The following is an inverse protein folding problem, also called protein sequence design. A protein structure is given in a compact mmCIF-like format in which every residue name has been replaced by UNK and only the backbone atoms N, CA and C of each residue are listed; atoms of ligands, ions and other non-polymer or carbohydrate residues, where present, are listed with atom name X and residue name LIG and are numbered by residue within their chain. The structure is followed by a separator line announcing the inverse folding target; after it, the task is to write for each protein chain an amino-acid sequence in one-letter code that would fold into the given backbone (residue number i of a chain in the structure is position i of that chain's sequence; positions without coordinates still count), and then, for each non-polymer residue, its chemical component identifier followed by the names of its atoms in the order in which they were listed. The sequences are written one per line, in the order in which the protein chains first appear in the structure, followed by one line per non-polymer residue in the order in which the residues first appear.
data_IF_060410322785
#
_entry.id   IF_060410322785
#
_cell.length_a   1.000
_cell.length_b   1.000
_cell.length_c   1.000
_cell.angle_alpha   90.00
_cell.angle_beta   90.00
_cell.angle_gamma   90.00
#
_symmetry.space_group_name_H-M   'P 1'
#
loop_
_entity.id
_entity.type
_entity.pdbx_description
1 polymer ?
#
# COMPACT_ATOMS: atom_id res chain seq x y z
N UNK A 1 -19.69 8.62 -1.34
CA UNK A 1 -19.36 8.51 -2.65
C UNK A 1 -17.67 8.47 -2.50
N UNK A 2 -16.87 9.16 -1.51
CA UNK A 2 -15.84 9.56 -1.37
C UNK A 2 -14.01 8.89 -1.36
N UNK A 3 -14.47 7.35 -1.70
CA UNK A 3 -13.51 6.33 -1.47
C UNK A 3 -13.00 5.64 -2.46
N UNK A 4 -13.89 5.73 -3.80
CA UNK A 4 -13.87 4.49 -5.29
C UNK A 4 -12.80 4.70 -5.72
N UNK A 5 -11.97 5.46 -5.82
CA UNK A 5 -10.72 6.15 -5.90
C UNK A 5 -9.07 5.59 -5.43
N UNK A 6 -9.09 5.50 -4.31
CA UNK A 6 -8.70 5.07 -3.69
C UNK A 6 -8.57 3.25 -3.55
N UNK A 7 -9.71 2.82 -4.40
CA UNK A 7 -9.74 1.38 -4.85
C UNK A 7 -9.47 1.02 -6.41
N UNK A 8 -9.01 2.09 -6.85
CA UNK A 8 -8.69 1.73 -8.54
C UNK A 8 -7.30 1.40 -8.47
N UNK A 9 -7.05 -0.09 -8.87
CA UNK A 9 -5.95 -0.61 -8.72
C UNK A 9 -5.49 -0.66 -10.27
N UNK A 10 -4.42 0.77 -10.50
CA UNK A 10 -3.69 1.03 -11.96
C UNK A 10 -2.86 -0.82 -12.22
N UNK A 11 -3.25 -1.23 -12.58
CA UNK A 11 -2.62 -3.01 -12.85
C UNK A 11 -1.57 -3.16 -12.91
N UNK A 12 -0.58 -2.24 -13.26
CA UNK A 12 0.68 -1.98 -13.65
C UNK A 12 1.63 -1.88 -12.14
N UNK A 13 2.21 -2.49 -11.51
CA UNK A 13 2.85 -3.01 -10.55
C UNK A 13 3.61 -1.71 -9.93
N UNK A 14 3.03 -0.85 -9.01
CA UNK A 14 3.34 0.25 -8.68
C UNK A 14 2.79 0.04 -7.03
N UNK A 15 3.68 1.20 -6.45
CA UNK A 15 3.48 1.43 -4.84
C UNK A 15 1.98 1.52 -4.42
N UNK A 16 0.88 2.15 -5.90
CA UNK A 16 -0.32 2.08 -4.74
C UNK A 16 -1.00 0.19 -4.96
N UNK A 17 -0.59 -0.39 -5.86
CA UNK A 17 -1.17 -1.99 -6.11
C UNK A 17 -0.70 -2.32 -4.83
N UNK A 18 1.06 -2.19 -4.30
CA UNK A 18 1.28 -3.07 -2.83
C UNK A 18 0.52 -2.62 -1.45
N UNK A 19 0.11 -1.10 -1.57
CA UNK A 19 -0.63 -0.53 -0.41
C UNK A 19 -1.82 -0.84 -0.41
N UNK A 20 -2.57 -1.10 -1.19
CA UNK A 20 -3.92 -1.75 -1.57
C UNK A 20 -3.85 -2.83 -1.17
N UNK A 21 -3.20 -3.90 -1.37
CA UNK A 21 -2.44 -5.47 -0.76
C UNK A 21 -2.54 -5.68 0.19
N UNK A 22 -1.49 -4.79 0.64
CA UNK A 22 -1.05 -4.54 1.96
C UNK A 22 -2.44 -4.67 3.23
N UNK A 23 -3.26 -3.61 2.42
CA UNK A 23 -4.38 -3.13 3.46
C UNK A 23 -5.44 -3.98 3.34
N UNK A 24 -5.61 -4.85 2.49
CA UNK A 24 -6.06 -5.71 2.31
C UNK A 24 -6.04 -7.34 3.44
N UNK A 25 -4.71 -7.49 3.46
CA UNK A 25 -4.07 -8.66 3.74
C UNK A 25 -3.65 -8.28 5.92
N UNK A 26 -3.60 -6.76 5.90
CA UNK A 26 -3.58 -6.63 7.33
C UNK A 26 -4.63 -7.19 8.32
N UNK A 27 -4.15 -7.72 9.47
CA UNK A 27 -5.12 -7.82 10.72
C UNK A 27 -5.05 -6.62 11.57
N UNK A 28 -5.78 -6.48 12.45
CA UNK A 28 -6.89 -5.94 12.85
C UNK A 28 -7.30 -5.69 14.28
N UNK A 29 -6.53 -5.42 15.39
CA UNK A 29 -6.54 -5.98 16.75
C UNK A 29 -8.15 -5.80 16.84
N UNK A 30 -9.48 -5.15 16.59
CA UNK A 30 -10.82 -5.43 17.03
C UNK A 30 -10.73 -7.04 16.28
N UNK A 31 -10.52 -6.89 15.34
CA UNK A 31 -10.98 -8.16 14.30
C UNK A 31 -10.36 -9.82 15.33
N UNK A 32 -9.17 -9.09 15.93
CA UNK A 32 -8.60 -10.24 16.86
C UNK A 32 -9.16 -10.88 18.32
N UNK A 33 -9.68 -9.94 18.46
CA UNK A 33 -10.65 -10.24 20.03
C UNK A 33 -12.05 -10.31 19.43
N UNK A 34 -12.42 -9.71 18.73
CA UNK A 34 -13.78 -10.67 18.52
C UNK A 34 -13.69 -11.98 18.14
N UNK A 35 -12.66 -12.78 17.24
CA UNK A 35 -12.28 -13.74 17.55
C UNK A 35 -11.90 -14.48 18.24
N UNK A 36 -11.30 -13.71 19.13
CA UNK A 36 -10.78 -14.25 20.68
C UNK A 36 -12.33 -14.68 21.79
N UNK A 37 -13.04 -13.52 21.52
CA UNK A 37 -14.75 -13.82 22.21
C UNK A 37 -15.28 -15.42 22.27
N UNK A 38 -14.55 -16.27 20.69
CA UNK A 38 -14.87 -17.20 20.30
C UNK A 38 -13.68 -18.51 20.44
N UNK A 39 -12.64 -18.24 21.68
CA UNK A 39 -11.67 -18.53 22.08
C UNK A 39 -11.85 -20.13 22.42
N UNK A 40 -12.53 -20.84 22.76
CA UNK A 40 -13.26 -22.10 22.58
C UNK A 40 -13.01 -23.03 21.40
N UNK A 41 -13.37 -22.19 20.28
CA UNK A 41 -12.38 -22.59 19.05
C UNK A 41 -11.57 -22.29 18.54
N UNK A 42 -10.75 -21.75 19.21
CA UNK A 42 -9.70 -21.30 18.71
C UNK A 42 -8.92 -20.06 17.16
N UNK A 43 -10.19 -19.84 17.21
CA UNK A 43 -10.54 -18.66 15.78
C UNK A 43 -9.48 -17.94 15.74
N UNK A 44 -9.41 -16.97 17.44
CA UNK A 44 -8.08 -16.11 17.36
C UNK A 44 -6.79 -16.24 16.69
N UNK A 45 -6.17 -17.38 17.18
CA UNK A 45 -4.99 -18.20 16.73
C UNK A 45 -5.06 -18.65 15.26
N UNK A 46 -5.89 -19.13 14.68
CA UNK A 46 -5.89 -19.23 12.99
C UNK A 46 -6.30 -17.71 12.54
N UNK A 47 -6.58 -16.74 12.90
CA UNK A 47 -6.68 -15.43 12.64
C UNK A 47 -5.41 -15.12 12.41
N UNK A 48 -4.78 -15.46 13.62
CA UNK A 48 -3.03 -15.42 13.65
C UNK A 48 -2.11 -15.91 12.90
N UNK A 49 -2.83 -16.83 12.04
CA UNK A 49 -1.89 -17.67 11.06
C UNK A 49 -1.58 -18.57 12.11
N UNK A 50 -1.32 -19.36 13.30
CA UNK A 50 -1.26 -20.04 13.96
C UNK A 50 -2.22 -21.17 14.15
N UNK A 51 -1.93 -22.30 12.99
CA UNK A 51 -2.83 -23.42 12.95
C UNK A 51 -2.56 -24.08 14.51
N UNK A 52 -1.77 -24.86 14.78
CA UNK A 52 -1.03 -25.89 16.17
C UNK A 52 -1.75 -25.51 17.09
N UNK A 53 -1.31 -24.20 17.85
CA UNK A 53 -1.51 -23.28 18.12
C UNK A 53 -3.47 -23.33 18.54
N UNK A 54 -3.89 -22.42 17.05
CA UNK A 54 -5.46 -22.91 17.66
C UNK A 54 -6.15 -23.74 18.00
N UNK A 55 -5.34 -25.49 17.06
CA UNK A 55 -5.98 -26.63 17.51
C UNK A 55 -6.31 -27.21 18.91
N UNK A 56 -5.42 -26.57 19.65
CA UNK A 56 -5.27 -26.87 21.60
C UNK A 56 -6.40 -26.04 21.91
N UNK A 57 -7.27 -25.28 21.49
CA UNK A 57 -8.75 -25.03 22.25
C UNK A 57 -9.87 -25.51 22.44
N UNK A 58 -9.90 -26.59 20.68
CA UNK A 58 -11.00 -26.97 20.58
C UNK A 58 -10.70 -28.76 21.46
N UNK A 59 -9.13 -28.89 21.34
CA UNK A 59 -8.92 -30.00 21.98
C UNK A 59 -9.18 -30.31 22.80
N UNK A 60 -8.70 -29.05 23.91
CA UNK A 60 -9.26 -28.77 25.45
C UNK A 60 -10.40 -28.59 25.61
N UNK A 61 -11.60 -27.98 25.08
CA UNK A 61 -13.26 -27.56 25.16
C UNK A 61 -13.63 -29.07 24.96
N UNK A 62 -12.93 -30.16 24.16
CA UNK A 62 -13.59 -31.63 23.78
C UNK A 62 -13.19 -32.18 25.35
N UNK A 63 -11.87 -32.16 25.85
CA UNK A 63 -11.43 -32.61 27.02
C UNK A 63 -12.01 -32.30 27.99
N UNK A 64 -12.54 -30.89 28.53
CA UNK A 64 -13.71 -30.69 29.01
C UNK A 64 -15.15 -30.82 28.91
N UNK A 65 -15.85 -31.31 27.75
CA UNK A 65 -16.90 -31.40 27.90
C UNK A 65 -16.54 -33.29 27.67
N UNK A 66 -15.56 -33.73 27.50
CA UNK A 66 -15.93 -35.74 27.86
C UNK A 66 -15.49 -35.62 29.62
N UNK A 67 -14.78 -34.50 30.15
CA UNK A 67 -14.76 -34.68 31.86
C UNK A 67 -15.81 -34.47 32.57
N UNK A 68 -16.89 -33.56 32.03
CA UNK A 68 -17.68 -33.33 32.04
C UNK A 68 -19.24 -34.36 32.45
N UNK A 69 -19.08 -34.49 30.75
CA UNK A 69 -19.89 -36.06 31.08
C UNK A 69 -19.92 -37.24 31.67
N UNK A 70 -18.59 -37.85 31.46
CA UNK A 70 -17.79 -38.98 31.98
C UNK A 70 -17.73 -39.21 33.20
N UNK A 71 -16.85 -38.05 33.89
CA UNK A 71 -16.29 -37.87 35.17
C UNK A 71 -17.03 -37.63 35.97
N UNK A 72 -17.41 -38.11 37.19
CA UNK A 72 -18.34 -37.85 39.08
C UNK A 72 -17.46 -36.41 39.27
N UNK A 73 -18.13 -35.85 39.75
CA UNK A 73 -17.81 -34.84 40.56
C UNK A 73 -17.05 -33.51 39.63
N UNK A 74 -16.01 -32.92 40.39
CA UNK A 74 -15.38 -31.41 39.59
C UNK A 74 -14.77 -31.79 38.49
N UNK A 75 -13.96 -32.90 38.78
CA UNK A 75 -12.57 -33.13 37.53
C UNK A 75 -12.54 -32.50 36.27
N UNK A 76 -13.57 -31.76 35.75
CA UNK A 76 -13.96 -31.30 34.51
C UNK A 76 -13.03 -29.49 34.33
N UNK A 77 -13.43 -28.88 36.26
CA UNK A 77 -12.50 -28.17 36.43
C UNK A 77 -10.94 -27.50 36.46
N UNK A 78 -10.41 -28.61 36.05
CA UNK A 78 -8.97 -28.74 35.63
C UNK A 78 -8.32 -28.70 34.03
N UNK A 79 -9.28 -29.33 32.84
CA UNK A 79 -8.93 -28.83 32.31
C UNK A 79 -9.53 -27.72 31.84
N UNK A 80 -10.79 -27.16 32.22
CA UNK A 80 -11.36 -26.17 31.97
C UNK A 80 -10.45 -24.62 33.19
N UNK A 81 -9.53 -24.99 34.02
CA UNK A 81 -8.87 -24.12 34.10
C UNK A 81 -7.14 -23.50 33.15
N UNK A 82 -7.06 -24.81 33.08
CA UNK A 82 -5.97 -24.65 31.30
C UNK A 82 -6.65 -24.00 30.45
N UNK A 83 -7.90 -24.17 29.77
CA UNK A 83 -7.99 -23.65 28.86
C UNK A 83 -8.43 -22.27 29.20
N UNK A 84 -9.01 -21.90 30.25
CA UNK A 84 -9.13 -20.30 30.27
C UNK A 84 -7.73 -19.46 30.98
N UNK A 85 -6.84 -19.94 31.27
CA UNK A 85 -5.62 -20.00 31.81
C UNK A 85 -4.75 -19.63 30.43
N UNK A 86 -4.78 -20.50 29.68
CA UNK A 86 -4.52 -20.44 27.79
C UNK A 86 -5.29 -19.13 26.98
N UNK A 87 -6.56 -18.99 27.33
CA UNK A 87 -7.10 -17.24 27.13
C UNK A 87 -6.70 -16.08 27.24
N UNK A 88 -6.68 -16.36 28.68
CA UNK A 88 -6.00 -15.31 29.27
C UNK A 88 -4.96 -14.61 28.98
N UNK A 89 -3.98 -15.68 28.83
CA UNK A 89 -2.32 -15.61 28.32
C UNK A 89 -2.62 -15.25 26.83
N UNK A 90 -3.14 -15.69 26.19
CA UNK A 90 -3.07 -14.88 24.71
C UNK A 90 -3.61 -13.44 24.40
N UNK A 91 -4.96 -12.95 25.34
CA UNK A 91 -5.45 -11.58 25.49
C UNK A 91 -4.37 -10.57 25.32
N UNK A 92 -3.04 -11.28 26.72
CA UNK A 92 -2.00 -10.18 26.78
C UNK A 92 -1.19 -10.34 25.18
N UNK A 93 -1.28 -11.41 24.83
CA UNK A 93 -0.11 -11.38 23.48
C UNK A 93 -0.99 -11.28 22.38
N UNK A 94 -2.20 -11.18 22.22
CA UNK A 94 -2.77 -11.01 20.53
C UNK A 94 -2.44 -9.27 19.88
N UNK A 95 -1.93 -8.50 21.20
CA UNK A 95 -1.65 -6.91 20.24
C UNK A 95 -0.02 -7.04 19.88
N UNK A 96 0.65 -7.59 20.49
CA UNK A 96 1.90 -8.01 20.05
C UNK A 96 1.58 -9.46 18.73
N UNK A 97 1.28 -9.91 18.57
CA UNK A 97 1.13 -10.86 17.82
C UNK A 97 0.79 -10.34 16.17
N UNK A 98 -0.28 -9.14 16.66
CA UNK A 98 -0.71 -8.77 15.40
C UNK A 98 0.37 -7.71 14.98
N UNK A 99 1.01 -6.82 15.35
CA UNK A 99 2.18 -5.95 15.26
C UNK A 99 3.44 -6.43 14.84
N UNK A 100 3.63 -7.88 15.12
CA UNK A 100 4.39 -8.97 14.19
C UNK A 100 4.27 -9.21 12.97
N UNK A 101 2.74 -9.68 12.81
CA UNK A 101 2.71 -10.44 11.36
C UNK A 101 2.43 -9.35 10.54
N UNK A 102 1.67 -8.17 11.45
CA UNK A 102 1.51 -7.22 10.03
C UNK A 102 3.07 -6.57 9.57
N UNK A 103 3.67 -6.62 10.53
CA UNK A 103 5.31 -5.93 9.87
C UNK A 103 6.27 -7.02 9.23
N UNK A 104 5.77 -8.61 9.27
CA UNK A 104 6.06 -9.33 8.26
C UNK A 104 5.51 -9.11 7.11
N UNK A 105 4.10 -8.84 7.16
CA UNK A 105 3.71 -8.99 5.79
C UNK A 105 4.11 -7.35 5.18
N UNK A 106 4.59 -6.62 5.59
CA UNK A 106 5.11 -5.31 5.20
C UNK A 106 6.28 -5.69 4.37
N UNK A 107 7.07 -6.49 5.06
CA UNK A 107 9.03 -6.89 4.71
C UNK A 107 8.33 -7.71 3.33
N UNK A 108 7.48 -8.75 3.75
CA UNK A 108 7.34 -9.46 2.72
C UNK A 108 6.87 -9.14 1.19
N UNK A 109 5.85 -7.97 1.24
CA UNK A 109 5.60 -6.91 0.26
C UNK A 109 6.55 -6.22 -0.28
N UNK A 110 7.50 -5.33 0.31
CA UNK A 110 8.18 -4.20 0.34
C UNK A 110 9.85 -4.95 -0.33
N UNK A 111 9.78 -6.55 0.17
CA UNK A 111 11.50 -6.85 0.33
C UNK A 111 11.10 -7.96 -0.94
N UNK A 112 10.32 -8.38 -1.72
CA UNK A 112 9.87 -9.39 -2.21
C UNK A 112 10.46 -8.69 -3.86
N UNK A 113 11.69 -9.34 -4.23
CA UNK A 113 12.71 -9.66 -5.34
C UNK A 113 11.46 -10.07 -6.21
N UNK A 114 10.50 -9.59 -6.71
CA UNK A 114 9.59 -10.19 -7.68
C UNK A 114 9.71 -9.26 -8.93
N UNK A 115 9.28 -9.69 -10.11
CA UNK A 115 8.91 -9.18 -11.56
C UNK A 115 8.53 -7.53 -11.67
N UNK A 116 7.99 -7.02 -10.59
CA UNK A 116 7.39 -5.69 -10.28
C UNK A 116 8.48 -5.03 -9.45
N UNK A 117 9.79 -5.76 -9.48
CA UNK A 117 10.51 -4.76 -8.53
C UNK A 117 11.96 -4.29 -9.61
N UNK A 118 11.50 -4.62 -11.07
CA UNK A 118 12.50 -3.92 -12.08
C UNK A 118 12.61 -2.26 -12.33
N UNK A 119 13.38 -1.88 -11.56
CA UNK A 119 13.09 0.21 -11.95
C UNK A 119 12.35 0.12 -13.97
N UNK A 120 11.73 1.31 -14.05
CA UNK A 120 11.19 1.42 -15.35
C UNK A 120 12.42 1.31 -16.11
N UNK A 121 12.47 1.04 -17.83
CA UNK A 121 13.84 0.76 -18.34
C UNK A 121 14.52 1.76 -18.39
N UNK A 122 14.40 3.33 -18.29
CA UNK A 122 15.11 4.13 -17.85
C UNK A 122 14.87 4.99 -16.54
N UNK A 123 14.74 4.36 -15.64
CA UNK A 123 14.70 4.62 -14.05
C UNK A 123 16.71 4.89 -13.95
N UNK A 124 17.36 5.96 -14.18
CA UNK A 124 18.32 5.95 -12.89
C UNK A 124 18.08 6.40 -11.67
N UNK A 125 18.95 5.68 -11.24
CA UNK A 125 18.77 5.87 -9.04
C UNK A 125 19.42 7.03 -9.11
N UNK A 126 19.23 7.52 -7.68
CA UNK A 126 20.26 7.91 -7.06
C UNK A 126 21.60 7.75 -7.39
N UNK A 127 22.75 8.78 -8.28
CA UNK A 127 23.97 8.44 -8.22
C UNK A 127 24.54 8.12 -6.98
N UNK A 128 25.31 7.15 -6.50
CA UNK A 128 25.58 6.80 -5.38
C UNK A 128 27.53 6.71 -5.62
N UNK A 129 27.71 6.80 -6.79
CA UNK A 129 29.40 6.29 -7.14
C UNK A 129 29.91 8.13 -6.72
N UNK A 130 31.45 7.94 -6.71
CA UNK A 130 31.80 9.49 -6.98
C UNK A 130 32.03 9.54 -8.51
N UNK A 131 31.97 8.67 -9.41
CA UNK A 131 32.38 8.40 -10.76
C UNK A 131 30.67 9.55 -11.59
N UNK A 132 29.55 9.13 -10.45
CA UNK A 132 28.60 9.66 -11.16
C UNK A 132 28.19 11.02 -10.80
N UNK A 133 29.23 11.82 -10.15
CA UNK A 133 29.28 13.22 -9.47
C UNK A 133 29.55 14.11 -10.28
N UNK A 134 30.54 13.65 -11.30
CA UNK A 134 30.83 14.57 -12.78
C UNK A 134 30.07 14.25 -13.67
N UNK A 135 29.29 12.62 -13.65
CA UNK A 135 28.15 12.90 -14.72
C UNK A 135 26.98 13.53 -13.94
N UNK A 136 26.46 13.83 -13.33
CA UNK A 136 25.26 14.72 -12.58
C UNK A 136 26.12 16.08 -12.37
N UNK A 137 27.30 16.55 -12.90
CA UNK A 137 27.66 17.90 -12.90
C UNK A 137 27.30 18.37 -14.26
N UNK A 138 27.70 17.39 -15.33
CA UNK A 138 27.56 17.96 -16.71
C UNK A 138 25.98 17.56 -17.16
N UNK A 139 25.54 16.51 -16.82
CA UNK A 139 23.73 16.70 -16.43
C UNK A 139 23.03 18.26 -16.31
N UNK A 140 23.37 18.46 -14.92
CA UNK A 140 23.13 19.89 -14.32
C UNK A 140 24.00 21.33 -14.94
N UNK A 141 24.89 21.08 -15.90
CA UNK A 141 25.38 22.40 -16.77
C UNK A 141 24.51 22.28 -17.79
N UNK A 142 24.28 20.62 -18.94
CA UNK A 142 23.22 20.96 -19.98
C UNK A 142 21.94 21.42 -19.40
N UNK A 143 21.34 21.30 -18.04
CA UNK A 143 20.18 21.70 -17.86
C UNK A 143 20.28 23.18 -17.44
N UNK A 144 20.86 23.64 -17.36
CA UNK A 144 21.18 25.01 -16.41
C UNK A 144 21.42 25.79 -17.80
N UNK A 145 22.04 25.70 -19.02
CA UNK A 145 22.32 25.79 -20.45
C UNK A 145 20.65 26.16 -20.84
N UNK A 146 20.24 24.67 -20.80
CA UNK A 146 18.65 25.18 -21.86
C UNK A 146 17.97 25.91 -21.04
N UNK A 147 17.79 25.97 -19.73
CA UNK A 147 17.45 26.84 -19.00
C UNK A 147 17.31 27.99 -18.83
N UNK A 148 18.36 28.54 -19.14
CA UNK A 148 18.91 29.71 -19.19
C UNK A 148 19.07 30.46 -20.60
N UNK A 149 18.68 29.31 -21.64
CA UNK A 149 18.04 29.52 -23.20
C UNK A 149 17.20 30.19 -23.25
N UNK A 150 16.05 29.31 -22.39
CA UNK A 150 14.41 29.49 -21.53
C UNK A 150 14.03 30.60 -20.99
N UNK A 151 14.99 31.67 -20.76
CA UNK A 151 14.66 32.31 -19.37
C UNK A 151 14.99 33.98 -19.61
N UNK A 152 15.33 33.77 -20.79
CA UNK A 152 14.93 35.50 -21.23
C UNK A 152 14.26 35.49 -22.58
N UNK A 153 13.25 36.10 -23.13
CA UNK A 153 12.24 36.09 -24.07
C UNK A 153 13.17 36.12 -25.37
N UNK A 154 13.86 35.52 -25.46
CA UNK A 154 14.51 35.95 -26.83
C UNK A 154 13.88 34.37 -27.93
N UNK A 155 13.35 34.66 -28.94
CA UNK A 155 12.97 33.45 -30.06
C UNK A 155 14.25 32.46 -30.09
N UNK A 156 14.40 30.91 -30.09
CA UNK A 156 15.50 30.31 -30.37
C UNK A 156 15.84 30.43 -31.74
N UNK A 157 16.87 31.03 -31.95
CA UNK A 157 17.22 31.27 -33.30
C UNK A 157 18.54 29.98 -33.52
N UNK A 158 17.24 28.92 -33.86
CA UNK A 158 18.45 28.12 -34.69
C UNK A 158 18.71 28.74 -36.42
N UNK A 159 20.34 28.70 -36.34
CA UNK A 159 20.39 28.88 -37.94
C UNK A 159 20.42 27.71 -38.72
N UNK A 160 19.71 27.58 -39.89
CA UNK A 160 19.49 26.92 -41.07
C UNK A 160 17.59 26.05 -40.47
N UNK A 161 16.93 26.22 -41.44
CA UNK A 161 17.37 25.93 -43.12
C UNK A 161 15.82 26.70 -43.52
N UNK A 162 15.93 27.55 -44.50
CA UNK A 162 14.52 28.08 -44.87
C UNK A 162 13.73 26.90 -45.80
N UNK A 163 12.54 26.26 -44.92
CA UNK A 163 12.05 25.85 -46.27
C UNK A 163 10.51 25.86 -45.38
N UNK A 164 9.76 26.65 -46.12
CA UNK A 164 8.06 27.35 -46.17
C UNK A 164 7.53 25.93 -45.96
N UNK A 165 7.19 25.68 -45.40
CA UNK A 165 5.91 24.67 -44.57
C UNK A 165 4.36 25.01 -43.77
N UNK A 166 3.62 25.77 -44.18
CA UNK A 166 2.58 25.93 -42.83
C UNK A 166 2.02 25.16 -41.93
N UNK A 167 2.56 25.20 -40.81
CA UNK A 167 1.85 24.47 -39.90
C UNK A 167 1.67 25.71 -38.82
N UNK A 168 0.52 25.93 -38.32
CA UNK A 168 0.14 26.70 -37.35
C UNK A 168 0.53 26.57 -36.07
N UNK A 169 1.49 26.56 -35.81
CA UNK A 169 1.82 26.43 -34.29
C UNK A 169 1.03 27.35 -33.72
N UNK A 170 0.19 27.08 -33.15
CA UNK A 170 -1.40 28.00 -32.17
C UNK A 170 -0.17 27.52 -30.74
N UNK A 171 -0.20 29.11 -30.39
CA UNK A 171 0.56 29.10 -29.10
C UNK A 171 -0.26 29.13 -27.91
N UNK A 172 0.04 27.80 -26.74
CA UNK A 172 -1.05 27.41 -26.05
C UNK A 172 -1.70 28.95 -25.15
N UNK A 173 -3.18 28.44 -24.90
CA UNK A 173 -3.89 29.71 -24.72
C UNK A 173 -3.60 30.00 -22.96
N UNK A 174 -2.64 31.23 -22.71
CA UNK A 174 -2.66 31.49 -21.30
C UNK A 174 -3.40 31.08 -20.36
N UNK A 175 -3.45 31.12 -18.91
CA UNK A 175 -4.21 30.38 -17.90
C UNK A 175 -5.67 31.13 -17.79
N UNK A 176 -5.26 32.56 -18.01
CA UNK A 176 -6.62 33.53 -18.27
C UNK A 176 -7.72 33.01 -19.18
N UNK A 177 -7.09 32.47 -20.50
CA UNK A 177 -8.03 32.58 -21.91
C UNK A 177 -8.46 31.10 -21.45
N UNK A 178 -7.52 29.97 -20.94
CA UNK A 178 -8.52 28.78 -20.85
C UNK A 178 -9.43 29.05 -19.53
N UNK A 179 -9.42 29.87 -18.57
CA UNK A 179 -10.64 30.22 -17.40
C UNK A 179 -11.82 30.99 -18.10
N UNK A 180 -11.37 31.75 -18.77
CA UNK A 180 -12.18 32.75 -20.14
C UNK A 180 -13.15 31.40 -21.05
N UNK A 181 -12.53 30.80 -21.58
CA UNK A 181 -13.37 29.53 -22.25
C UNK A 181 -14.07 28.69 -21.58
N UNK A 182 -13.71 28.04 -20.42
CA UNK A 182 -14.37 27.28 -19.56
C UNK A 182 -15.46 28.02 -19.00
N UNK A 183 -15.72 29.54 -18.65
CA UNK A 183 -16.36 30.71 -18.62
C UNK A 183 -17.64 30.56 -19.21
N UNK A 184 -17.38 30.58 -20.48
CA UNK A 184 -18.20 30.49 -21.85
C UNK A 184 -18.84 29.09 -21.89
N UNK A 185 -17.93 27.87 -21.61
CA UNK A 185 -18.67 26.51 -21.88
C UNK A 185 -19.60 26.55 -20.73
N UNK A 186 -19.70 27.20 -19.79
CA UNK A 186 -20.79 26.50 -18.65
C UNK A 186 -22.14 27.75 -19.02
N UNK A 187 -21.51 28.93 -19.37
CA UNK A 187 -23.10 29.60 -19.88
C UNK A 187 -23.72 29.25 -21.14
N UNK A 188 -22.61 28.49 -22.03
CA UNK A 188 -23.85 27.94 -22.46
C UNK A 188 -24.57 26.38 -22.53
N UNK A 189 -23.94 25.91 -21.23
CA UNK A 189 -24.78 24.66 -21.07
C UNK A 189 -25.89 25.19 -19.71
N UNK A 190 -26.15 26.39 -19.73
CA UNK A 190 -27.33 26.47 -18.74
C UNK A 190 -28.37 27.23 -19.74
N UNK A 191 -27.74 27.62 -21.13
CA UNK A 191 -29.00 28.23 -21.80
C UNK A 191 -29.79 27.20 -22.93
N UNK A 192 -29.58 25.74 -22.54
CA UNK A 192 -29.96 24.58 -23.55
C UNK A 192 -31.08 23.63 -22.59
#
# INVERSE_FOLDING_TARGET
MAKAWQKLNLEGGGLQAVNALLAEKMRTRPRAYVAWALFPLGLHRFYLLEPRGGAVFPVLSLAVAATAWLAPGWWWLLPLAVLLGLAIHDLFWIEGRVVRLNKELRMQLFLRKGKSSRPPKDYRGRYTEDSDAEAVKRDLHAYKAVKEQERAGHPSASPGTKEESGARGGRQPSFNEQEAMLRELTKRRDKG
#
